data_IF_940005351830
#
_entry.id   IF_940005351830
#
_cell.length_a   1.000
_cell.length_b   1.000
_cell.length_c   1.000
_cell.angle_alpha   90.00
_cell.angle_beta   90.00
_cell.angle_gamma   90.00
#
_symmetry.space_group_name_H-M   'P 1'
#
loop_
_entity.id
_entity.type
_entity.pdbx_description
1 polymer ?
#
# COMPACT_ATOMS: atom_id res chain seq x y z
N UNK A 1 33.29 -13.21 -1.91
CA UNK A 1 33.31 -13.92 -3.55
C UNK A 1 32.39 -13.76 -4.28
N UNK A 2 32.27 -12.71 -5.63
CA UNK A 2 31.71 -11.49 -6.29
C UNK A 2 31.44 -12.79 -7.26
N UNK A 3 29.72 -12.54 -7.16
CA UNK A 3 28.94 -11.97 -8.69
C UNK A 3 28.09 -10.77 -8.82
N UNK A 4 29.20 -9.73 -9.54
CA UNK A 4 28.52 -8.20 -9.44
C UNK A 4 27.95 -8.88 -11.41
N UNK A 5 26.74 -9.62 -11.31
CA UNK A 5 26.52 -9.54 -12.48
C UNK A 5 25.69 -8.29 -13.15
N UNK A 6 26.38 -7.73 -13.95
CA UNK A 6 26.11 -6.36 -15.30
C UNK A 6 24.94 -6.88 -15.41
N UNK A 7 23.55 -6.07 -14.33
CA UNK A 7 22.45 -6.02 -14.99
C UNK A 7 21.87 -5.32 -15.98
N UNK A 8 22.44 -5.61 -17.19
CA UNK A 8 21.65 -5.48 -18.21
C UNK A 8 20.34 -5.72 -18.16
N UNK A 9 18.99 -5.37 -17.29
CA UNK A 9 17.54 -5.65 -17.19
C UNK A 9 16.77 -5.87 -18.76
N UNK A 10 17.09 -6.80 -19.51
CA UNK A 10 16.72 -7.20 -20.49
C UNK A 10 15.49 -8.03 -19.38
N UNK A 11 13.72 -8.12 -20.27
CA UNK A 11 12.72 -8.63 -19.57
C UNK A 11 13.79 -10.38 -19.56
N UNK A 12 13.65 -10.55 -17.95
CA UNK A 12 13.94 -12.12 -17.62
C UNK A 12 13.14 -12.72 -17.89
N UNK A 13 13.44 -13.60 -19.04
CA UNK A 13 12.20 -14.63 -19.68
C UNK A 13 11.79 -15.67 -19.30
N UNK A 14 13.04 -15.93 -18.14
CA UNK A 14 11.97 -16.77 -16.86
C UNK A 14 10.83 -16.24 -16.19
N UNK A 15 11.14 -15.28 -15.60
CA UNK A 15 10.25 -14.13 -14.64
C UNK A 15 8.70 -14.18 -15.69
N UNK A 16 8.99 -13.83 -17.20
CA UNK A 16 7.85 -13.26 -18.12
C UNK A 16 7.32 -14.69 -17.87
N UNK A 17 8.05 -15.85 -18.32
CA UNK A 17 6.75 -17.21 -18.63
C UNK A 17 6.51 -17.61 -17.31
N UNK A 18 7.14 -17.50 -16.07
CA UNK A 18 5.75 -18.04 -14.88
C UNK A 18 5.08 -17.04 -14.77
N UNK A 19 4.92 -15.42 -14.54
CA UNK A 19 4.28 -14.60 -14.93
C UNK A 19 3.17 -14.95 -15.74
N UNK A 20 3.46 -14.99 -17.04
CA UNK A 20 2.46 -15.81 -17.83
C UNK A 20 1.87 -17.17 -17.85
N UNK A 21 2.32 -18.45 -16.82
CA UNK A 21 1.77 -19.66 -17.00
C UNK A 21 0.72 -19.12 -16.24
N UNK A 22 1.57 -18.54 -15.05
CA UNK A 22 0.60 -18.35 -13.23
C UNK A 22 -1.03 -17.95 -13.65
N UNK A 23 -0.36 -16.55 -14.71
CA UNK A 23 -1.95 -15.75 -14.90
C UNK A 23 -2.77 -16.52 -15.64
N UNK A 24 -2.15 -17.12 -16.72
CA UNK A 24 -3.48 -18.11 -17.33
C UNK A 24 -3.97 -19.26 -16.74
N UNK A 25 -3.60 -19.77 -15.65
CA UNK A 25 -3.74 -20.94 -14.82
C UNK A 25 -4.98 -20.25 -14.40
N UNK A 26 -5.12 -18.94 -13.25
CA UNK A 26 -5.63 -18.38 -12.61
C UNK A 26 -6.78 -18.09 -13.47
N UNK A 27 -6.57 -17.52 -14.63
CA UNK A 27 -8.23 -17.43 -15.73
C UNK A 27 -8.59 -18.34 -15.86
N UNK A 28 -7.93 -19.42 -16.72
CA UNK A 28 -8.65 -20.81 -16.83
C UNK A 28 -9.55 -21.58 -15.60
N UNK A 29 -9.08 -21.50 -14.43
CA UNK A 29 -9.79 -21.65 -13.36
C UNK A 29 -11.17 -20.74 -13.12
N UNK A 30 -11.08 -19.36 -13.49
CA UNK A 30 -11.68 -18.98 -13.26
C UNK A 30 -12.83 -18.91 -14.71
N UNK A 31 -12.27 -19.21 -15.89
CA UNK A 31 -13.23 -19.58 -16.52
C UNK A 31 -14.11 -20.95 -16.59
N UNK A 32 -13.40 -21.90 -15.67
CA UNK A 32 -14.00 -23.13 -15.63
C UNK A 32 -15.36 -23.01 -14.47
N UNK A 33 -14.94 -21.97 -13.85
CA UNK A 33 -16.00 -21.51 -12.70
C UNK A 33 -17.56 -20.81 -13.20
N UNK A 34 -17.64 -19.83 -13.96
CA UNK A 34 -18.16 -19.45 -14.36
C UNK A 34 -18.38 -18.86 -16.21
N UNK A 35 -19.41 -19.25 -16.87
CA UNK A 35 -19.44 -18.80 -18.15
C UNK A 35 -19.37 -16.80 -18.32
N UNK A 36 -19.30 -16.06 -17.08
CA UNK A 36 -18.80 -14.62 -17.29
C UNK A 36 -17.77 -13.98 -17.73
N UNK A 37 -17.07 -15.34 -17.18
CA UNK A 37 -15.54 -14.91 -17.78
C UNK A 37 -15.33 -15.43 -19.56
N UNK A 38 -16.14 -15.74 -19.80
CA UNK A 38 -16.21 -15.90 -21.48
C UNK A 38 -16.72 -14.28 -22.07
N UNK A 39 -15.69 -13.51 -21.59
CA UNK A 39 -15.89 -12.01 -22.24
C UNK A 39 -14.64 -11.02 -22.05
N UNK A 40 -14.83 -10.23 -23.16
CA UNK A 40 -13.11 -9.72 -24.06
C UNK A 40 -12.27 -8.95 -22.74
N UNK A 41 -13.13 -8.60 -22.00
CA UNK A 41 -12.43 -7.50 -20.48
C UNK A 41 -11.20 -8.51 -19.98
N UNK A 42 -10.90 -9.89 -19.94
CA UNK A 42 -10.22 -10.94 -19.41
C UNK A 42 -9.26 -10.80 -20.33
N UNK A 43 -8.97 -10.39 -21.58
CA UNK A 43 -7.73 -9.69 -22.66
C UNK A 43 -6.62 -8.89 -21.68
N UNK A 44 -7.40 -7.87 -21.17
CA UNK A 44 -6.46 -6.71 -21.03
C UNK A 44 -5.82 -6.68 -19.57
N UNK A 45 -6.54 -7.80 -18.96
CA UNK A 45 -6.44 -8.10 -17.90
C UNK A 45 -5.43 -9.23 -17.35
N UNK A 46 -5.55 -10.14 -17.98
CA UNK A 46 -4.69 -10.75 -18.26
C UNK A 46 -3.23 -10.52 -18.61
N UNK A 47 -2.66 -9.30 -19.78
CA UNK A 47 -2.14 -9.01 -20.42
C UNK A 47 -1.12 -7.96 -19.38
N UNK A 48 -2.16 -6.73 -18.00
CA UNK A 48 -2.07 -6.54 -16.98
C UNK A 48 -1.35 -7.41 -15.88
N UNK A 49 -2.05 -8.72 -15.48
CA UNK A 49 -1.42 -9.41 -14.73
C UNK A 49 0.22 -10.04 -15.05
N UNK A 50 0.07 -10.46 -16.41
CA UNK A 50 1.46 -11.14 -16.93
C UNK A 50 2.93 -9.97 -17.18
N UNK A 51 2.16 -8.66 -17.09
CA UNK A 51 3.27 -7.49 -17.50
C UNK A 51 3.59 -6.98 -15.44
N UNK A 52 2.87 -6.95 -15.03
CA UNK A 52 2.87 -6.70 -13.66
C UNK A 52 3.79 -7.86 -13.00
N UNK A 53 3.41 -9.17 -13.57
CA UNK A 53 3.39 -10.12 -12.38
C UNK A 53 5.06 -10.44 -12.85
N UNK A 54 5.72 -10.05 -13.48
CA UNK A 54 6.76 -10.12 -13.43
C UNK A 54 7.51 -9.54 -12.88
N UNK A 55 7.56 -8.32 -11.64
CA UNK A 55 8.42 -7.83 -11.09
C UNK A 55 7.56 -8.32 -9.62
N UNK A 56 6.51 -8.79 -9.64
CA UNK A 56 6.06 -9.88 -8.51
C UNK A 56 6.99 -11.27 -8.52
N UNK A 57 6.85 -11.53 -9.20
CA UNK A 57 7.74 -13.01 -9.59
C UNK A 57 9.22 -12.47 -9.54
N UNK A 58 9.81 -11.50 -9.59
CA UNK A 58 11.49 -11.05 -9.38
C UNK A 58 11.59 -10.89 -8.20
N UNK A 59 10.43 -10.43 -6.85
CA UNK A 59 10.41 -9.96 -5.62
C UNK A 59 10.29 -11.23 -4.90
N UNK A 60 9.53 -12.12 -5.45
CA UNK A 60 9.03 -13.52 -4.62
C UNK A 60 10.69 -14.43 -5.16
N UNK A 61 11.35 -14.25 -6.41
CA UNK A 61 12.27 -15.14 -6.55
C UNK A 61 13.28 -14.45 -5.24
N UNK A 62 13.10 -13.88 -4.79
CA UNK A 62 14.49 -12.66 -4.43
C UNK A 62 15.59 -11.88 -5.05
N UNK A 63 14.95 -11.29 -6.56
CA UNK A 63 16.11 -10.69 -7.41
C UNK A 63 15.95 -8.94 -6.98
N UNK A 64 14.72 -9.09 -6.51
CA UNK A 64 14.30 -7.18 -6.11
C UNK A 64 14.77 -7.76 -4.37
N UNK A 65 15.03 -5.81 -4.08
CA UNK A 65 14.98 -6.06 -2.08
C UNK A 65 13.70 -5.92 -2.02
N UNK A 66 13.78 -6.46 -0.23
CA UNK A 66 12.32 -6.56 0.22
C UNK A 66 11.28 -5.44 -0.04
N UNK A 67 12.12 -4.01 0.40
CA UNK A 67 11.26 -3.25 0.05
C UNK A 67 11.68 -2.65 -0.99
N UNK A 68 11.99 -2.82 -2.13
CA UNK A 68 12.08 -2.54 -3.03
C UNK A 68 10.75 -1.65 -4.01
N UNK A 69 11.12 -0.67 -4.16
CA UNK A 69 9.25 -0.09 -4.16
C UNK A 69 9.01 -0.90 -5.79
N UNK A 70 9.72 -1.32 -6.75
CA UNK A 70 8.93 -2.11 -7.93
C UNK A 70 8.98 -3.60 -7.47
N UNK A 71 9.13 -4.18 -6.65
CA UNK A 71 8.77 -5.47 -6.30
C UNK A 71 7.59 -4.97 -5.14
N UNK A 72 7.28 -4.11 -4.67
CA UNK A 72 5.91 -3.63 -3.80
C UNK A 72 5.34 -3.56 -4.86
N UNK A 73 4.91 -2.93 -5.78
CA UNK A 73 4.27 -2.52 -6.65
C UNK A 73 4.12 -3.61 -7.84
N UNK A 74 4.77 -4.47 -8.21
CA UNK A 74 4.83 -6.01 -8.33
C UNK A 74 3.54 -6.52 -7.75
N UNK A 75 3.86 -6.81 -6.88
CA UNK A 75 2.24 -7.31 -5.84
C UNK A 75 1.19 -6.82 -5.77
N UNK A 76 1.37 -5.68 -5.29
CA UNK A 76 -0.05 -4.82 -5.13
C UNK A 76 -0.30 -4.47 -6.39
N UNK A 77 0.16 -4.36 -7.87
CA UNK A 77 -0.30 -4.72 -9.13
C UNK A 77 -0.89 -5.67 -9.38
N UNK A 78 -0.20 -6.83 -9.44
CA UNK A 78 -0.99 -8.32 -9.32
C UNK A 78 -1.98 -8.67 -8.77
N UNK A 79 -2.58 -7.50 -7.30
CA UNK A 79 -3.47 -7.75 -6.82
C UNK A 79 -4.64 -6.88 -7.34
N UNK A 80 -4.59 -5.25 -7.40
CA UNK A 80 -4.97 -4.29 -8.51
C UNK A 80 -5.50 -4.29 -9.77
N UNK A 81 -4.62 -4.82 -10.80
CA UNK A 81 -4.84 -5.15 -11.95
C UNK A 81 -5.07 -6.11 -12.34
N UNK A 82 -5.16 -7.08 -11.64
CA UNK A 82 -5.29 -8.19 -12.12
C UNK A 82 -6.45 -9.71 -11.29
N UNK A 83 -6.06 -9.78 -9.50
CA UNK A 83 -7.11 -10.83 -8.83
C UNK A 83 -8.15 -9.76 -8.49
N UNK A 84 -8.23 -8.58 -8.52
CA UNK A 84 -9.30 -7.94 -7.97
C UNK A 84 -10.69 -7.78 -8.89
N UNK A 85 -10.35 -7.50 -10.36
CA UNK A 85 -10.74 -7.32 -10.90
C UNK A 85 -11.84 -8.50 -11.37
N UNK A 86 -10.97 -9.70 -11.64
CA UNK A 86 -11.72 -11.38 -11.46
C UNK A 86 -12.33 -11.36 -10.20
N UNK A 87 -12.25 -10.87 -9.00
CA UNK A 87 -12.77 -11.23 -8.24
C UNK A 87 -14.23 -10.60 -8.30
N UNK A 88 -14.27 -9.49 -8.33
CA UNK A 88 -15.36 -7.96 -8.49
C UNK A 88 -16.51 -9.13 -9.39
N UNK A 89 -15.56 -9.61 -10.42
CA UNK A 89 -16.63 -9.96 -11.69
C UNK A 89 -17.33 -11.46 -10.81
N UNK A 90 -16.56 -12.37 -10.38
CA UNK A 90 -16.99 -13.72 -9.80
C UNK A 90 -17.81 -13.35 -8.62
N UNK A 91 -17.95 -12.38 -7.77
CA UNK A 91 -18.39 -11.76 -6.65
C UNK A 91 -19.70 -11.43 -7.21
N UNK A 92 -19.81 -10.73 -8.06
CA UNK A 92 -20.99 -9.54 -8.71
C UNK A 92 -21.47 -8.89 -7.55
N UNK A 93 -20.82 -8.37 -6.41
CA UNK A 93 -21.28 -7.66 -5.28
C UNK A 93 -20.94 -6.17 -5.76
N UNK A 94 -21.71 -5.21 -5.37
CA UNK A 94 -21.94 -4.17 -5.45
C UNK A 94 -21.93 -3.14 -3.53
N UNK A 95 -21.52 -2.17 -4.00
CA UNK A 95 -21.82 -0.79 -2.93
C UNK A 95 -22.91 -1.05 -2.89
N UNK A 96 -23.59 -1.70 -1.45
CA UNK A 96 -25.66 -1.35 -2.09
C UNK A 96 -26.11 -0.11 -2.06
N UNK A 97 -25.04 1.11 -2.16
CA UNK A 97 -25.90 2.95 -2.74
C UNK A 97 -25.26 2.67 -4.11
N UNK A 98 -25.14 2.30 -4.59
CA UNK A 98 -24.87 1.82 -6.42
C UNK A 98 -25.47 0.80 -7.19
N UNK A 99 -26.30 1.59 -8.17
CA UNK A 99 -27.40 0.76 -9.30
C UNK A 99 -25.99 0.03 -10.02
N UNK A 100 -25.76 -1.13 -10.14
CA UNK A 100 -25.23 -1.43 -10.82
C UNK A 100 -25.84 -1.58 -12.43
N UNK A 101 -24.44 -1.28 -13.34
CA UNK A 101 -25.34 -0.81 -15.05
C UNK A 101 -25.35 -2.39 -15.20
N UNK A 102 -26.25 -2.80 -16.30
CA UNK A 102 -26.19 -4.19 -16.96
C UNK A 102 -25.51 -4.98 -17.00
N UNK A 103 -24.57 -4.51 -17.92
CA UNK A 103 -23.24 -4.94 -18.15
C UNK A 103 -21.90 -3.88 -18.05
N UNK A 104 -21.57 -4.18 -16.42
CA UNK A 104 -19.99 -3.64 -16.11
C UNK A 104 -19.10 -4.00 -16.56
N UNK A 105 -19.05 -5.34 -17.07
CA UNK A 105 -17.65 -5.86 -17.42
C UNK A 105 -17.00 -5.24 -18.73
N UNK A 106 -17.80 -4.46 -19.49
CA UNK A 106 -17.32 -3.99 -20.72
C UNK A 106 -16.16 -2.54 -20.44
N UNK A 107 -17.20 -2.06 -19.42
CA UNK A 107 -15.98 -0.85 -18.47
C UNK A 107 -15.02 -1.46 -18.04
N UNK A 108 -15.06 -2.53 -16.81
CA UNK A 108 -13.86 -3.10 -16.68
C UNK A 108 -12.98 -2.90 -17.63
N UNK A 109 -13.02 -4.22 -18.87
CA UNK A 109 -12.28 -4.44 -20.34
C UNK A 109 -11.54 -3.11 -20.13
N UNK A 110 -12.47 -1.62 -20.67
CA UNK A 110 -11.58 -0.55 -20.94
C UNK A 110 -10.76 -0.09 -19.97
N UNK A 111 -11.37 -0.53 -18.33
CA UNK A 111 -10.48 0.24 -17.74
C UNK A 111 -8.96 -0.63 -17.53
N UNK A 112 -9.08 -1.83 -17.52
CA UNK A 112 -7.99 -2.96 -17.90
C UNK A 112 -7.15 -2.53 -19.37
N UNK A 113 -7.65 -2.22 -20.36
CA UNK A 113 -7.12 -1.57 -21.25
C UNK A 113 -6.02 -0.52 -20.88
N UNK A 114 -6.95 0.73 -20.74
CA UNK A 114 -5.82 1.85 -20.15
C UNK A 114 -5.02 1.48 -19.13
N UNK A 115 -5.24 1.11 -18.35
CA UNK A 115 -4.03 0.40 -17.44
C UNK A 115 -3.22 -0.33 -17.75
N UNK A 116 -3.26 -1.05 -18.66
CA UNK A 116 -2.16 -1.80 -19.29
C UNK A 116 -1.54 -1.10 -20.49
N UNK A 117 -1.89 0.56 -21.06
CA UNK A 117 -1.41 1.12 -21.85
C UNK A 117 -0.30 1.52 -20.33
N UNK A 118 -1.29 2.38 -19.34
CA UNK A 118 -0.16 2.86 -17.89
C UNK A 118 1.26 1.76 -17.75
N UNK A 119 0.87 0.51 -17.63
CA UNK A 119 1.94 -0.04 -16.99
C UNK A 119 2.51 -0.88 -18.15
N UNK A 120 2.26 -0.76 -19.52
CA UNK A 120 3.52 -0.37 -21.07
C UNK A 120 4.28 0.65 -20.35
N UNK A 121 3.57 2.07 -20.51
CA UNK A 121 4.78 3.39 -20.36
C UNK A 121 5.76 3.35 -18.29
N UNK A 122 4.88 2.22 -17.73
CA UNK A 122 5.73 2.45 -16.42
C UNK A 122 7.02 1.18 -16.58
N UNK A 123 6.91 0.11 -17.57
CA UNK A 123 7.80 -0.98 -17.49
C UNK A 123 8.74 0.24 -18.69
N UNK A 124 8.38 0.59 -19.74
CA UNK A 124 9.13 1.74 -20.87
C UNK A 124 10.03 2.20 -19.95
N UNK A 125 9.27 3.48 -19.13
CA UNK A 125 9.98 3.76 -18.35
C UNK A 125 11.25 3.45 -17.10
N UNK A 126 10.75 2.50 -16.62
CA UNK A 126 11.80 1.29 -15.70
C UNK A 126 12.47 0.71 -16.93
N UNK A 127 12.68 0.38 -18.13
CA UNK A 127 13.94 -0.13 -18.95
C UNK A 127 13.97 0.59 -20.35
N UNK A 128 13.57 1.80 -20.07
CA UNK A 128 14.77 2.86 -20.05
C UNK A 128 15.51 3.22 -18.74
N UNK A 129 16.25 2.32 -19.15
CA UNK A 129 17.69 2.70 -18.15
C UNK A 129 18.00 4.20 -18.64
N UNK A 130 17.65 5.07 -17.20
CA UNK A 130 17.93 5.74 -17.07
C UNK A 130 19.90 5.57 -17.29
N UNK A 131 20.32 4.95 -18.08
CA UNK A 131 21.68 4.24 -18.33
C UNK A 131 22.20 5.08 -17.12
N UNK A 132 22.65 4.31 -15.80
CA UNK A 132 24.32 4.05 -15.39
C UNK A 132 25.14 5.12 -17.07
N UNK A 133 25.08 6.60 -17.09
CA UNK A 133 26.19 7.60 -16.02
C UNK A 133 26.41 6.75 -14.73
N UNK A 134 26.51 5.83 -15.05
CA UNK A 134 28.11 5.81 -14.41
C UNK A 134 28.74 7.03 -14.29
N UNK A 135 27.97 7.72 -13.60
CA UNK A 135 28.45 8.43 -12.15
C UNK A 135 29.62 7.44 -11.93
N UNK A 136 30.53 7.40 -12.58
CA UNK A 136 31.88 7.04 -12.16
C UNK A 136 31.47 7.25 -10.83
N UNK A 137 31.70 6.93 -9.81
CA UNK A 137 32.01 7.17 -8.25
C UNK A 137 33.28 7.48 -8.69
N UNK A 138 33.63 8.43 -9.52
CA UNK A 138 35.06 9.20 -9.27
C UNK A 138 34.74 10.53 -8.21
N UNK A 139 34.81 9.96 -7.14
CA UNK A 139 35.45 11.07 -5.93
C UNK A 139 34.47 12.91 -6.25
N UNK A 140 33.12 12.58 -6.55
CA UNK A 140 32.58 14.21 -6.09
C UNK A 140 31.30 13.86 -5.33
N UNK A 141 32.19 13.92 -3.57
CA UNK A 141 31.72 13.97 -2.51
C UNK A 141 30.55 13.36 -2.02
N UNK A 142 30.77 12.19 -1.61
CA UNK A 142 29.08 11.66 -1.20
C UNK A 142 28.36 12.42 -0.19
N UNK A 143 27.82 12.94 -0.67
CA UNK A 143 26.76 13.91 0.33
C UNK A 143 26.12 12.81 1.27
N UNK A 144 26.89 12.39 2.49
CA UNK A 144 26.33 11.72 3.20
C UNK A 144 25.31 12.43 3.73
N UNK A 145 24.15 12.95 3.75
CA UNK A 145 23.10 13.78 4.19
C UNK A 145 22.42 12.69 5.77
N UNK A 146 23.47 13.55 6.78
CA UNK A 146 23.69 13.43 7.88
C UNK A 146 22.54 14.13 8.66
N UNK A 147 21.36 12.97 9.69
CA UNK A 147 20.77 14.05 10.74
C UNK A 147 21.07 15.00 11.22
N UNK A 148 21.39 15.97 11.41
CA UNK A 148 21.32 17.00 12.37
C UNK A 148 20.73 16.69 13.78
N UNK A 149 21.35 16.23 14.61
CA UNK A 149 21.05 15.68 16.04
C UNK A 149 20.86 16.58 16.74
N UNK A 150 20.75 17.72 17.02
CA UNK A 150 20.91 18.80 17.81
C UNK A 150 19.39 19.42 17.15
N UNK A 151 19.23 20.32 15.92
CA UNK A 151 17.90 20.41 15.35
C UNK A 151 16.42 19.49 15.54
N UNK A 152 16.98 18.52 15.35
CA UNK A 152 15.86 17.50 14.85
C UNK A 152 15.00 17.14 15.90
N UNK A 153 15.04 17.21 17.17
CA UNK A 153 14.12 17.24 18.08
C UNK A 153 13.43 17.93 18.46
N UNK A 154 14.02 19.50 18.58
CA UNK A 154 13.17 21.02 18.02
C UNK A 154 12.01 20.58 17.08
N UNK A 155 12.35 20.29 15.80
CA UNK A 155 11.73 20.39 14.77
C UNK A 155 10.34 19.56 15.28
N UNK A 156 10.78 18.12 15.76
CA UNK A 156 9.71 16.89 15.76
C UNK A 156 9.28 17.53 16.54
N UNK A 157 9.45 17.99 17.72
CA UNK A 157 8.42 18.03 19.09
C UNK A 157 7.57 19.88 18.28
N UNK A 158 7.90 19.99 18.11
CA UNK A 158 7.34 21.76 16.99
C UNK A 158 6.14 20.87 16.18
N UNK A 159 6.39 20.02 15.61
CA UNK A 159 5.58 19.50 14.19
C UNK A 159 4.89 18.41 15.06
N UNK A 160 4.85 17.70 16.04
CA UNK A 160 4.31 16.77 16.87
C UNK A 160 3.38 17.57 17.99
N UNK A 161 3.76 18.91 18.17
CA UNK A 161 2.63 19.76 19.11
C UNK A 161 1.45 20.42 18.09
N UNK A 162 1.71 20.65 16.57
CA UNK A 162 1.21 21.08 15.76
C UNK A 162 -0.02 19.82 15.48
N UNK A 163 0.97 18.77 15.25
CA UNK A 163 -0.30 17.31 14.50
C UNK A 163 -1.55 17.57 15.92
N UNK A 164 -0.72 17.38 17.24
CA UNK A 164 -2.02 17.42 17.96
C UNK A 164 -2.83 18.22 18.11
N UNK A 165 -2.34 19.41 18.27
CA UNK A 165 -3.04 20.89 18.50
C UNK A 165 -4.48 21.07 16.69
N UNK A 166 -4.37 20.75 15.98
CA UNK A 166 -4.92 20.15 14.73
C UNK A 166 -5.85 19.04 15.03
N UNK A 167 -5.21 18.07 15.81
CA UNK A 167 -6.46 16.72 15.61
C UNK A 167 -7.48 17.49 16.99
N UNK A 168 -6.83 18.23 18.02
CA UNK A 168 -8.04 18.50 18.81
C UNK A 168 -8.76 19.83 18.53
N UNK A 169 -8.44 20.35 17.63
CA UNK A 169 -9.33 21.23 17.02
C UNK A 169 -10.19 20.71 16.02
N UNK A 170 -9.64 19.91 15.17
CA UNK A 170 -10.53 18.56 14.39
C UNK A 170 -12.29 18.52 15.51
N UNK A 171 -11.47 17.42 16.68
CA UNK A 171 -12.40 16.84 17.74
C UNK A 171 -13.47 17.96 18.42
N UNK A 172 -12.66 19.07 18.63
CA UNK A 172 -13.65 20.21 18.96
C UNK A 172 -14.43 20.72 18.14
N UNK A 173 -14.54 20.77 16.70
CA UNK A 173 -15.57 21.20 15.81
C UNK A 173 -16.24 20.01 15.66
N UNK A 174 -16.32 18.62 16.08
CA UNK A 174 -17.29 17.46 15.66
C UNK A 174 -17.74 17.36 17.04
N UNK A 175 -17.71 18.33 18.04
CA UNK A 175 -18.29 17.89 19.79
C UNK A 175 -17.51 16.93 20.29
N UNK A 176 -16.20 16.04 20.14
CA UNK A 176 -15.61 15.70 20.69
C UNK A 176 -15.21 14.14 19.71
N UNK A 177 -14.53 13.10 20.48
CA UNK A 177 -14.38 12.12 19.84
C UNK A 177 -15.53 11.05 19.49
N UNK A 178 -16.70 11.36 20.25
CA UNK A 178 -17.93 10.53 20.38
C UNK A 178 -18.71 11.13 18.59
N UNK A 179 -18.43 13.04 18.70
CA UNK A 179 -19.15 13.30 17.42
C UNK A 179 -18.39 13.30 16.56
N UNK A 180 -17.47 13.14 16.49
CA UNK A 180 -16.69 12.73 15.22
C UNK A 180 -17.09 11.53 14.74
N UNK A 181 -16.92 10.56 15.42
CA UNK A 181 -17.45 9.21 15.05
C UNK A 181 -18.88 8.96 14.97
N UNK A 182 -19.57 9.87 15.41
CA UNK A 182 -21.06 9.65 14.92
C UNK A 182 -21.49 10.32 13.75
N UNK A 183 -20.56 11.90 13.27
CA UNK A 183 -20.47 12.49 12.10
C UNK A 183 -19.52 11.27 11.51
N UNK A 184 -18.96 10.96 11.40
CA UNK A 184 -18.48 9.78 10.33
C UNK A 184 -19.46 8.97 9.95
N UNK A 185 -20.21 7.93 11.00
CA UNK A 185 -21.06 6.78 10.37
C UNK A 185 -22.40 7.56 9.65
N UNK A 186 -22.31 8.67 10.01
CA UNK A 186 -23.90 9.46 9.02
C UNK A 186 -23.46 10.15 7.89
N UNK A 187 -22.04 10.44 7.96
CA UNK A 187 -21.62 11.05 6.38
C UNK A 187 -21.85 9.64 5.29
N UNK A 188 -21.11 8.22 5.89
CA UNK A 188 -21.41 7.18 5.13
C UNK A 188 -22.66 6.31 5.02
N UNK A 189 -23.88 6.78 5.96
CA UNK A 189 -24.99 6.58 6.21
C UNK A 189 -25.86 7.15 4.97
N UNK A 190 -25.40 8.37 5.24
CA UNK A 190 -26.85 9.79 4.51
C UNK A 190 -25.94 10.45 3.22
N UNK A 191 -24.46 9.79 2.82
CA UNK A 191 -24.15 10.48 1.38
C UNK A 191 -23.74 11.34 2.02
N UNK A 192 -23.22 12.15 2.87
CA UNK A 192 -23.24 13.75 3.10
C UNK A 192 -22.10 14.01 3.39
N UNK A 193 -21.40 14.74 2.53
CA UNK A 193 -19.82 15.61 2.82
C UNK A 193 -19.72 15.98 4.01
N UNK A 194 -20.00 15.48 5.39
CA UNK A 194 -19.51 16.30 6.46
C UNK A 194 -17.85 16.59 6.79
N UNK A 195 -17.31 16.39 5.42
CA UNK A 195 -15.90 16.58 6.07
C UNK A 195 -15.05 17.61 4.75
N UNK A 196 -16.19 17.62 3.61
CA UNK A 196 -15.75 19.10 2.85
C UNK A 196 -14.83 19.79 3.23
N UNK A 197 -13.34 20.09 2.93
CA UNK A 197 -12.96 21.40 2.79
C UNK A 197 -11.72 21.05 4.01
N UNK A 198 -11.74 19.89 4.50
CA UNK A 198 -10.73 19.66 5.48
C UNK A 198 -9.55 18.52 5.37
N UNK A 199 -9.36 18.45 4.20
CA UNK A 199 -8.22 17.98 3.51
C UNK A 199 -6.89 18.09 4.00
N UNK A 200 -6.59 19.54 4.24
CA UNK A 200 -5.37 19.62 4.69
C UNK A 200 -5.02 19.96 6.25
N UNK A 201 -6.18 20.30 7.03
CA UNK A 201 -6.47 19.95 8.43
C UNK A 201 -6.05 18.25 8.81
N UNK A 202 -6.48 16.83 8.30
CA UNK A 202 -6.16 15.65 7.80
C UNK A 202 -5.26 15.79 7.69
N UNK A 203 -4.57 15.94 6.47
CA UNK A 203 -3.29 15.80 6.08
C UNK A 203 -2.27 15.95 7.32
N UNK A 204 -2.35 17.57 8.03
CA UNK A 204 -1.40 17.90 9.08
C UNK A 204 -1.35 17.10 10.11
N UNK A 205 -2.93 16.64 11.00
CA UNK A 205 -3.20 16.43 11.82
C UNK A 205 -2.37 15.05 12.11
N UNK A 206 -2.83 14.02 11.06
CA UNK A 206 -2.78 12.74 10.82
C UNK A 206 -1.58 12.41 10.38
N UNK A 207 -0.11 12.73 10.51
CA UNK A 207 1.20 13.01 10.15
C UNK A 207 1.43 12.41 11.95
N UNK A 208 1.06 12.98 12.80
CA UNK A 208 1.46 12.39 14.30
C UNK A 208 2.24 10.95 14.51
N UNK A 209 1.59 10.26 14.38
CA UNK A 209 2.00 8.32 14.47
C UNK A 209 3.17 8.05 13.77
N UNK A 210 2.78 9.30 12.17
CA UNK A 210 4.34 9.11 11.25
C UNK A 210 5.51 9.28 11.68
N UNK A 211 5.41 10.92 12.34
CA UNK A 211 6.37 11.62 12.82
C UNK A 211 7.02 10.77 14.25
N UNK A 212 5.91 10.72 15.14
CA UNK A 212 6.41 10.14 16.33
C UNK A 212 7.49 8.36 15.81
N UNK A 213 6.92 7.74 15.06
CA UNK A 213 7.59 6.69 14.58
C UNK A 213 8.74 6.90 14.00
N UNK A 214 9.04 8.13 13.45
CA UNK A 214 10.59 8.28 12.92
C UNK A 214 11.43 8.86 13.90
N UNK A 215 10.77 9.53 15.12
CA UNK A 215 11.17 10.17 16.02
C UNK A 215 11.92 8.69 17.09
N UNK A 216 10.75 8.13 17.37
CA UNK A 216 11.74 6.37 17.84
C UNK A 216 12.80 5.85 17.14
N UNK A 217 12.30 5.72 15.91
CA UNK A 217 13.45 5.39 15.21
C UNK A 217 15.07 5.89 15.28
N UNK A 218 15.16 7.21 15.04
CA UNK A 218 15.93 7.85 15.46
C UNK A 218 16.59 7.57 16.80
N UNK A 219 15.91 8.29 17.64
CA UNK A 219 15.99 7.70 19.15
C UNK A 219 16.87 6.45 19.34
N UNK A 220 15.76 5.68 19.42
CA UNK A 220 16.36 4.16 19.11
C UNK A 220 17.55 3.88 18.59
N UNK A 221 18.15 4.50 18.08
CA UNK A 221 19.68 4.19 17.58
C UNK A 221 20.44 4.22 18.52
N UNK A 222 20.50 4.78 19.60
CA UNK A 222 21.40 5.40 20.67
C UNK A 222 21.04 3.86 22.12
N UNK A 223 19.95 3.57 21.94
CA UNK A 223 19.62 2.93 23.20
C UNK A 223 19.19 1.51 22.12
N UNK A 224 20.18 0.34 22.86
CA UNK A 224 20.16 -0.84 22.70
C UNK A 224 18.55 -1.75 22.74
N UNK A 225 18.65 -1.32 24.24
CA UNK A 225 17.41 -1.89 25.14
C UNK A 225 16.21 -1.85 24.33
N UNK A 226 16.04 -0.59 23.44
CA UNK A 226 14.73 0.07 22.47
C UNK A 226 14.44 -1.40 21.61
N UNK A 227 15.52 -1.55 21.00
CA UNK A 227 15.78 -2.18 20.02
C UNK A 227 15.39 -3.93 19.54
N UNK A 228 14.75 -4.39 20.95
CA UNK A 228 13.97 -5.43 21.21
C UNK A 228 13.17 -5.95 20.59
N UNK A 229 12.98 -7.24 20.39
CA UNK A 229 11.52 -7.52 19.53
C UNK A 229 9.99 -7.31 19.92
N UNK A 230 10.28 -7.34 21.54
CA UNK A 230 9.30 -6.78 22.53
C UNK A 230 8.58 -5.86 22.37
N UNK A 231 9.82 -4.69 22.47
CA UNK A 231 9.77 -3.21 22.16
C UNK A 231 9.24 -2.80 21.10
N UNK A 232 9.40 -3.03 20.19
CA UNK A 232 9.06 -3.12 18.33
C UNK A 232 7.53 -3.42 18.62
N UNK A 233 7.02 -4.73 18.77
CA UNK A 233 5.67 -5.01 19.19
C UNK A 233 5.08 -3.89 19.60
N UNK A 234 5.44 -3.72 20.82
CA UNK A 234 4.71 -2.94 21.52
C UNK A 234 4.76 -1.40 20.83
N UNK A 235 5.81 -0.60 20.48
CA UNK A 235 5.51 0.38 19.89
C UNK A 235 4.80 0.71 18.27
N UNK A 236 4.65 -0.72 17.94
CA UNK A 236 4.18 -1.20 16.96
C UNK A 236 1.77 -0.69 17.07
N UNK A 237 1.99 -1.58 18.64
CA UNK A 237 0.81 -1.41 19.07
C UNK A 237 0.21 -0.18 19.19
N UNK A 238 1.56 0.83 19.92
CA UNK A 238 1.35 2.32 20.24
C UNK A 238 0.68 2.85 19.16
N UNK A 239 1.81 2.83 17.89
CA UNK A 239 1.54 3.49 16.70
C UNK A 239 0.11 3.13 15.89
N UNK A 240 -0.49 1.76 16.03
CA UNK A 240 -1.68 1.28 15.83
C UNK A 240 -3.03 2.42 16.51
N UNK A 241 -2.98 2.59 17.78
CA UNK A 241 -4.00 3.03 18.64
C UNK A 241 -3.65 4.45 18.15
N UNK A 242 -2.61 4.93 18.01
CA UNK A 242 -2.59 6.34 17.66
C UNK A 242 -2.80 6.52 15.87
N UNK A 243 -2.83 5.46 14.92
CA UNK A 243 -3.07 5.71 14.10
C UNK A 243 -5.08 5.51 14.06
N UNK A 244 -4.95 5.12 14.72
CA UNK A 244 -6.61 4.76 15.19
C UNK A 244 -7.37 6.18 15.66
N UNK A 245 -6.83 6.71 16.26
CA UNK A 245 -7.13 8.07 17.02
C UNK A 245 -7.16 9.08 16.19
N UNK A 246 -5.99 9.31 15.39
CA UNK A 246 -5.42 10.54 14.26
C UNK A 246 -6.49 9.93 13.27
N UNK A 247 -7.08 9.35 12.84
CA UNK A 247 -7.38 9.20 11.29
C UNK A 247 -8.39 7.64 10.94
N UNK A 248 -8.23 6.65 11.80
CA UNK A 248 -8.92 5.41 11.64
C UNK A 248 -10.33 5.47 12.33
N UNK A 249 -10.76 6.53 13.04
CA UNK A 249 -11.66 6.47 13.33
C UNK A 249 -13.37 7.04 12.53
N UNK A 250 -12.52 7.45 11.19
CA UNK A 250 -13.45 8.20 10.29
C UNK A 250 -13.89 7.04 9.39
N UNK A 251 -13.28 5.69 10.41
CA UNK A 251 -14.23 4.49 8.89
C UNK A 251 -12.58 4.20 7.65
N UNK A 252 -11.72 4.67 7.74
CA UNK A 252 -10.60 4.32 6.53
C UNK A 252 -9.76 3.37 7.16
N UNK A 253 -10.11 2.47 7.04
CA UNK A 253 -9.28 0.81 7.56
C UNK A 253 -7.82 0.60 6.53
N UNK A 254 -8.02 0.73 5.30
CA UNK A 254 -7.03 0.98 4.41
C UNK A 254 -5.81 1.72 4.62
N UNK A 255 -5.81 2.83 5.20
CA UNK A 255 -4.66 4.13 5.87
C UNK A 255 -4.31 3.40 6.67
N UNK A 256 -4.84 2.93 7.94
CA UNK A 256 -4.55 2.35 9.09
C UNK A 256 -3.51 1.28 8.94
N UNK A 257 -3.63 -0.09 7.36
CA UNK A 257 -3.48 -0.64 7.08
C UNK A 257 -1.75 -0.46 6.28
N UNK A 258 -1.99 0.56 5.62
CA UNK A 258 -1.04 1.05 5.21
C UNK A 258 -0.15 1.70 6.12
N UNK A 259 -0.38 2.45 6.48
CA UNK A 259 0.47 3.36 7.92
C UNK A 259 1.37 2.01 8.81
N UNK A 260 0.69 0.79 8.85
CA UNK A 260 1.78 -0.13 9.98
C UNK A 260 2.54 -0.34 8.83
N UNK A 261 1.96 -1.02 7.36
CA UNK A 261 3.29 -1.09 6.21
C UNK A 261 4.58 -0.54 6.67
N UNK A 262 4.35 0.75 6.36
CA UNK A 262 5.10 1.70 6.23
C UNK A 262 6.18 1.97 7.84
N UNK A 263 5.08 1.88 9.09
CA UNK A 263 5.77 2.27 9.98
C UNK A 263 7.14 0.68 10.34
N UNK A 264 6.34 -0.54 10.05
CA UNK A 264 7.12 -1.68 9.75
C UNK A 264 8.45 -1.45 8.80
N UNK A 265 8.26 -1.17 7.50
CA UNK A 265 9.50 -0.24 6.33
C UNK A 265 10.73 0.67 7.32
N UNK A 266 9.85 1.38 8.59
CA UNK A 266 10.92 2.55 9.24
C UNK A 266 12.00 1.44 10.12
N UNK A 267 11.10 0.46 11.24
CA UNK A 267 11.75 0.07 11.50
C UNK A 267 12.78 -1.11 10.98
N UNK A 268 12.63 -1.98 9.71
CA UNK A 268 13.39 -2.39 8.72
C UNK A 268 14.56 -2.27 8.70
N UNK A 269 14.73 -1.06 8.42
CA UNK A 269 15.82 -0.02 7.49
C UNK A 269 16.25 0.41 8.69
N UNK A 270 15.71 1.49 9.34
CA UNK A 270 16.18 2.11 10.55
C UNK A 270 16.62 1.38 11.52
N UNK A 271 15.86 0.32 12.76
CA UNK A 271 16.78 -0.02 13.29
C UNK A 271 17.28 -1.63 13.47
N UNK A 272 16.29 -2.70 13.19
CA UNK A 272 16.14 -3.55 13.13
C UNK A 272 15.53 -4.52 11.54
N UNK A 273 16.45 -5.04 10.80
CA UNK A 273 16.43 -6.03 9.89
C UNK A 273 15.31 -6.82 10.23
N UNK A 274 14.00 -6.79 9.81
CA UNK A 274 12.67 -8.41 9.58
C UNK A 274 13.04 -9.05 8.67
N UNK A 275 12.83 -10.41 9.59
CA UNK A 275 13.03 -11.39 7.81
C UNK A 275 11.75 -11.35 7.15
N UNK A 276 12.27 -12.22 5.57
CA UNK A 276 11.49 -12.09 4.67
C UNK A 276 10.22 -12.33 4.81
N UNK A 277 10.09 -13.64 5.12
CA UNK A 277 8.94 -14.30 6.04
C UNK A 277 7.98 -13.57 6.33
N UNK A 278 7.68 -12.76 7.65
CA UNK A 278 7.22 -12.07 8.45
C UNK A 278 6.88 -10.68 7.77
N UNK A 279 7.17 -10.26 6.61
CA UNK A 279 7.25 -9.01 5.66
C UNK A 279 5.95 -9.57 4.75
N UNK A 280 5.94 -10.55 4.09
CA UNK A 280 5.09 -11.67 3.06
C UNK A 280 3.92 -11.90 3.72
N UNK A 281 4.07 -12.81 5.07
CA UNK A 281 2.78 -12.64 5.88
C UNK A 281 1.92 -11.39 6.26
N UNK A 282 2.78 -9.99 6.15
CA UNK A 282 2.06 -9.14 6.64
C UNK A 282 1.63 -8.59 5.12
N UNK A 283 2.03 -8.17 4.28
CA UNK A 283 2.17 -8.18 2.41
C UNK A 283 0.30 -8.96 2.22
N UNK A 284 0.80 -10.54 2.78
CA UNK A 284 -0.15 -10.71 2.47
C UNK A 284 -2.02 -10.68 3.26
N UNK A 285 -1.72 -10.66 4.22
CA UNK A 285 -2.38 -9.87 5.56
C UNK A 285 -3.48 -8.59 5.15
N UNK A 286 -2.22 -7.60 4.34
CA UNK A 286 -2.98 -6.58 3.71
C UNK A 286 -4.14 -6.80 2.35
N UNK A 287 -3.57 -7.69 1.65
CA UNK A 287 -4.02 -7.89 0.42
C UNK A 287 -5.39 -8.57 0.75
N UNK A 288 -5.63 -9.59 1.92
CA UNK A 288 -6.78 -10.25 2.05
C UNK A 288 -7.25 -9.25 3.02
N UNK A 289 -7.02 -8.89 3.71
CA UNK A 289 -8.14 -7.05 4.31
C UNK A 289 -8.73 -6.09 3.16
N UNK A 290 -7.71 -6.31 1.98
CA UNK A 290 -8.45 -5.25 0.89
C UNK A 290 -9.18 -6.19 -0.19
N UNK A 291 -9.65 -7.47 0.14
CA UNK A 291 -10.63 -7.95 -0.97
C UNK A 291 -11.62 -8.23 0.03
N UNK A 292 -11.20 -8.86 1.56
CA UNK A 292 -12.34 -9.01 2.92
C UNK A 292 -13.61 -7.58 2.33
N UNK A 293 -12.99 -6.35 2.36
CA UNK A 293 -13.75 -4.82 2.87
C UNK A 293 -14.90 -5.47 1.90
N UNK A 294 -15.19 -5.72 0.52
CA UNK A 294 -16.65 -5.74 -0.29
C UNK A 294 -17.44 -6.76 0.81
N UNK A 295 -17.21 -8.42 0.77
CA UNK A 295 -17.82 -9.58 1.34
C UNK A 295 -18.76 -9.12 2.50
N UNK A 296 -17.84 -8.20 4.05
CA UNK A 296 -18.55 -8.35 5.19
C UNK A 296 -19.37 -7.32 4.85
N UNK A 297 -20.13 -6.31 4.16
CA UNK A 297 -21.38 -5.82 4.60
C UNK A 297 -22.95 -6.46 4.54
N UNK A 298 -22.45 -7.48 4.29
CA UNK A 298 -24.20 -8.36 4.38
C UNK A 298 -24.54 -8.87 5.93
N UNK A 299 -24.24 -7.73 6.52
CA UNK A 299 -25.33 -8.39 7.78
C UNK A 299 -26.56 -7.65 7.69
N UNK A 300 -27.59 -8.57 7.52
CA UNK A 300 -28.97 -8.02 7.45
C UNK A 300 -29.25 -7.37 8.90
N UNK A 301 -29.59 -6.19 8.61
CA UNK A 301 -30.56 -5.21 9.84
C UNK A 301 -31.47 -5.27 9.22
N UNK A 302 -32.14 -6.29 8.98
CA UNK A 302 -34.00 -6.65 9.15
C UNK A 302 -34.18 -7.03 10.78
N UNK A 303 -34.31 -6.17 11.25
CA UNK A 303 -34.96 -6.59 12.81
C UNK A 303 -36.17 -5.10 12.58
#
# INVERSE_FOLDING_TARGET
MNRTSSLSRSIDIDSAMISSLVCILIILGFIRSSDQFLHWFIIPILLNGILIGIDAVDWVRGRLSLFDPVGILGLLGVHFFFITPLLHVSWDDWLGLVTPPDDWRTWLGAMAALNFLGLLIYRFVRGLNFTSTTIKLESTQQRDWQLDQKRFPGILCIALIISVGLQALVYQRFGGISGYIGTATRSVLEAREAFAGMGILFLISETFPVLAMIGFAVYSRKHKSLRTPLVLIIVLVIFLVLKLLFGGLRGSRSLTVWAVFWAVGIIHFWIRPISRKAIAIGLAFLLFSCTSMGSLKQVDWRV
#
